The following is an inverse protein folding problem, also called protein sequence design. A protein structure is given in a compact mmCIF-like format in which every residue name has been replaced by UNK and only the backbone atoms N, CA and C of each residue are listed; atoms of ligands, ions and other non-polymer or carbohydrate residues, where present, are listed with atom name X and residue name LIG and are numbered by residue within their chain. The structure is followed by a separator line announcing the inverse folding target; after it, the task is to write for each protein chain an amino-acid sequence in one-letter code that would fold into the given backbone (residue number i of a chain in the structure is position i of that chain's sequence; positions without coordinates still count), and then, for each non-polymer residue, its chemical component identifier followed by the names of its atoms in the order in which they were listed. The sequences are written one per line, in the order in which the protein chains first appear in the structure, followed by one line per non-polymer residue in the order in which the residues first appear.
data_IF_261342365032
#
_entry.id   IF_261342365032
#
_cell.length_a   1.000
_cell.length_b   1.000
_cell.length_c   1.000
_cell.angle_alpha   90.00
_cell.angle_beta   90.00
_cell.angle_gamma   90.00
#
_symmetry.space_group_name_H-M   'P 1'
#
loop_
_entity.id
_entity.type
_entity.pdbx_description
1 polymer ?
#
# COMPACT_ATOMS: atom_id res chain seq x y z
N UNK A 1 -21.80 14.11 -14.47
CA UNK A 1 -20.12 13.82 -14.87
C UNK A 1 -19.71 14.87 -14.33
N UNK A 2 -18.56 14.81 -13.97
CA UNK A 2 -17.50 16.13 -13.06
C UNK A 2 -17.17 17.64 -13.85
N UNK A 3 -17.75 17.72 -14.87
CA UNK A 3 -17.94 19.23 -15.76
C UNK A 3 -18.77 19.67 -15.63
N UNK A 4 -19.89 19.32 -14.38
CA UNK A 4 -21.21 20.15 -13.83
C UNK A 4 -21.00 20.95 -12.95
N UNK A 5 -21.47 22.19 -12.72
CA UNK A 5 -20.71 23.42 -11.75
C UNK A 5 -21.16 22.97 -10.19
N UNK A 6 -21.55 21.53 -10.11
CA UNK A 6 -21.98 21.10 -9.07
C UNK A 6 -20.71 20.55 -8.70
N UNK A 7 -20.11 20.18 -8.95
CA UNK A 7 -18.74 19.23 -9.15
C UNK A 7 -17.58 19.99 -9.37
N UNK A 8 -17.57 21.49 -10.18
CA UNK A 8 -16.23 21.86 -10.54
C UNK A 8 -16.29 22.95 -9.76
N UNK A 9 -17.09 23.73 -9.41
CA UNK A 9 -17.63 24.90 -8.35
C UNK A 9 -16.43 24.57 -6.56
N UNK A 10 -17.01 23.30 -6.01
CA UNK A 10 -16.47 22.80 -5.06
C UNK A 10 -15.57 22.33 -5.21
N UNK A 11 -14.42 22.31 -6.25
CA UNK A 11 -13.31 21.78 -6.33
C UNK A 11 -12.08 22.89 -6.62
N UNK A 12 -12.75 23.90 -7.48
CA UNK A 12 -12.22 25.06 -7.27
C UNK A 12 -12.40 25.81 -5.94
N UNK A 13 -13.21 25.68 -5.57
CA UNK A 13 -13.26 26.33 -4.10
C UNK A 13 -11.88 25.48 -2.84
N UNK A 14 -12.41 24.18 -3.30
CA UNK A 14 -11.47 23.28 -2.37
C UNK A 14 -10.15 23.58 -2.79
N UNK A 15 -9.27 23.98 -3.94
CA UNK A 15 -8.57 24.12 -4.11
C UNK A 15 -7.75 25.47 -4.07
N UNK A 16 -8.62 26.05 -3.84
CA UNK A 16 -8.11 27.28 -3.45
C UNK A 16 -8.09 27.38 -1.72
N UNK A 17 -8.76 27.28 -1.33
CA UNK A 17 -9.31 26.90 0.31
C UNK A 17 -7.59 26.15 0.98
N UNK A 18 -7.44 24.67 0.40
CA UNK A 18 -6.63 23.67 0.99
C UNK A 18 -4.99 23.87 0.03
N UNK A 19 -4.95 24.98 -1.12
CA UNK A 19 -3.75 25.06 -2.03
C UNK A 19 -3.40 24.11 -2.47
N UNK A 20 -4.53 23.30 -2.96
CA UNK A 20 -4.46 22.22 -3.93
C UNK A 20 -4.98 22.40 -5.21
N UNK A 21 -4.40 21.37 -6.50
CA UNK A 21 -4.71 21.95 -7.69
C UNK A 21 -5.92 21.08 -7.77
N UNK A 22 -7.13 22.22 -8.18
CA UNK A 22 -8.50 21.86 -8.46
C UNK A 22 -8.59 20.23 -9.41
N UNK A 23 -7.69 20.67 -10.25
CA UNK A 23 -7.23 19.02 -11.60
C UNK A 23 -6.94 17.90 -10.57
N UNK A 24 -5.90 17.87 -9.36
CA UNK A 24 -5.53 16.82 -9.09
C UNK A 24 -6.48 16.08 -8.39
N UNK A 25 -7.54 17.28 -7.65
CA UNK A 25 -8.79 16.85 -7.06
C UNK A 25 -9.62 16.37 -8.22
N UNK A 26 -9.66 16.74 -8.88
CA UNK A 26 -10.70 16.03 -10.03
C UNK A 26 -10.33 14.44 -10.36
N UNK A 27 -8.80 14.39 -10.81
CA UNK A 27 -8.31 13.12 -10.78
C UNK A 27 -8.37 12.02 -9.77
N UNK A 28 -8.17 12.52 -8.21
CA UNK A 28 -8.38 11.70 -7.14
C UNK A 28 -9.78 11.41 -7.48
N UNK A 29 -10.76 11.91 -7.28
CA UNK A 29 -12.05 11.68 -7.36
C UNK A 29 -12.35 10.92 -8.40
N UNK A 30 -11.98 10.98 -9.46
CA UNK A 30 -12.18 9.51 -10.75
C UNK A 30 -11.29 8.64 -10.53
N UNK A 31 -10.16 8.39 -9.93
CA UNK A 31 -9.50 7.11 -9.56
C UNK A 31 -10.45 6.58 -8.46
N UNK A 32 -10.76 7.46 -7.43
CA UNK A 32 -11.19 6.76 -6.06
C UNK A 32 -13.25 6.57 -6.47
N UNK A 33 -13.92 6.94 -7.34
CA UNK A 33 -15.01 6.18 -7.82
C UNK A 33 -15.47 5.96 -9.03
N UNK A 34 -14.56 5.92 -10.12
CA UNK A 34 -14.67 4.99 -11.19
C UNK A 34 -15.24 6.70 -12.00
N UNK A 35 -15.12 6.42 -13.85
CA UNK A 35 -15.58 7.23 -14.39
C UNK A 35 -16.89 7.41 -14.41
N UNK A 36 -18.04 6.12 -13.97
CA UNK A 36 -19.17 6.52 -13.62
C UNK A 36 -19.79 6.95 -12.78
N UNK A 37 -18.90 6.74 -11.80
CA UNK A 37 -19.41 6.86 -10.28
C UNK A 37 -19.77 5.98 -9.28
N UNK A 38 -19.85 5.68 -8.20
CA UNK A 38 -20.19 4.45 -7.40
C UNK A 38 -21.53 5.36 -6.34
N UNK A 39 -21.92 4.19 -5.23
CA UNK A 39 -22.70 4.46 -4.64
C UNK A 39 -22.28 5.62 -3.63
N UNK A 40 -21.39 5.92 -3.20
CA UNK A 40 -20.53 6.69 -2.53
C UNK A 40 -20.58 7.69 -2.68
N UNK A 41 -21.39 8.47 -4.32
CA UNK A 41 -21.38 9.73 -4.76
C UNK A 41 -22.62 9.98 -4.99
N UNK A 42 -23.84 9.45 -5.00
CA UNK A 42 -24.99 9.37 -5.34
C UNK A 42 -25.66 9.19 -4.19
N UNK A 43 -25.47 9.72 -3.12
CA UNK A 43 -26.57 9.47 -1.95
C UNK A 43 -27.56 8.42 -1.45
N UNK A 44 -27.03 7.43 -2.30
CA UNK A 44 -27.82 6.16 -1.98
C UNK A 44 -28.11 5.81 -0.63
N UNK A 45 -29.02 4.89 -0.35
CA UNK A 45 -29.34 4.61 0.78
C UNK A 45 -28.67 4.02 1.20
N UNK A 46 -28.07 3.31 2.65
CA UNK A 46 -27.39 2.57 3.24
C UNK A 46 -27.90 1.86 4.33
N UNK A 47 -27.30 0.94 5.32
CA UNK A 47 -27.81 0.65 6.20
C UNK A 47 -26.45 0.18 7.33
N UNK A 48 -26.60 0.87 8.54
CA UNK A 48 -25.74 0.86 9.63
C UNK A 48 -26.30 0.51 10.89
N UNK A 49 -25.79 -0.71 11.40
CA UNK A 49 -26.06 -0.96 12.75
C UNK A 49 -27.56 -0.96 12.77
N UNK A 50 -28.12 -1.60 11.87
CA UNK A 50 -29.73 -1.64 11.86
C UNK A 50 -30.69 -0.41 11.45
N UNK A 51 -30.13 0.68 11.44
CA UNK A 51 -30.45 1.72 10.69
C UNK A 51 -30.54 2.29 9.49
N UNK A 52 -31.47 2.88 8.71
CA UNK A 52 -31.51 3.37 7.28
C UNK A 52 -31.01 4.83 7.07
N UNK A 53 -29.83 5.11 6.44
CA UNK A 53 -29.78 6.66 6.27
C UNK A 53 -29.75 6.69 4.27
N UNK A 54 -29.41 7.96 4.31
CA UNK A 54 -29.78 8.65 2.48
C UNK A 54 -28.91 9.80 2.65
N UNK A 55 -28.69 10.15 1.55
CA UNK A 55 -28.12 11.57 1.35
C UNK A 55 -26.82 12.10 1.75
N UNK A 56 -25.77 10.70 2.11
CA UNK A 56 -24.47 11.45 1.95
C UNK A 56 -23.42 10.57 1.16
N UNK A 57 -22.55 11.72 1.19
CA UNK A 57 -21.96 11.30 -0.30
C UNK A 57 -20.00 11.06 0.13
N UNK A 58 -19.46 10.29 -0.45
CA UNK A 58 -18.17 10.24 0.07
C UNK A 58 -17.11 10.24 -1.45
N UNK A 59 -16.48 11.81 -1.74
CA UNK A 59 -15.78 11.12 -3.44
C UNK A 59 -14.71 10.86 -3.19
N UNK A 60 -13.96 10.37 -2.30
CA UNK A 60 -12.74 10.23 -1.93
C UNK A 60 -12.63 8.92 -1.46
N UNK A 61 -13.69 8.04 -1.16
CA UNK A 61 -13.94 7.11 -0.11
C UNK A 61 -12.95 6.59 0.67
N UNK A 62 -13.48 7.74 2.00
CA UNK A 62 -12.06 7.96 3.31
C UNK A 62 -12.96 7.00 3.98
N UNK A 63 -12.31 6.20 4.92
CA UNK A 63 -12.77 5.21 5.48
C UNK A 63 -13.68 4.49 5.08
N UNK A 64 -13.45 4.06 3.95
CA UNK A 64 -14.08 2.77 2.98
C UNK A 64 -13.42 1.63 3.06
N UNK A 65 -13.76 0.67 4.04
CA UNK A 65 -12.49 -0.52 3.81
C UNK A 65 -13.62 -1.89 4.47
N UNK A 66 -14.01 -2.56 3.75
CA UNK A 66 -14.90 -3.42 4.85
C UNK A 66 -14.45 -3.93 6.47
N UNK A 67 -15.57 -4.18 7.24
CA UNK A 67 -15.47 -4.45 8.27
C UNK A 67 -16.52 -4.93 8.67
N UNK A 68 -16.65 -5.58 10.10
CA UNK A 68 -17.50 -6.47 11.21
C UNK A 68 -17.87 -5.49 12.30
N UNK A 69 -19.03 -5.02 12.50
CA UNK A 69 -19.30 -4.57 13.84
C UNK A 69 -20.09 -5.21 14.20
N UNK A 70 -20.61 -5.52 15.50
CA UNK A 70 -21.18 -6.74 16.34
C UNK A 70 -22.30 -8.07 15.51
N UNK A 71 -21.15 -8.57 14.95
CA UNK A 71 -21.10 -9.79 13.74
C UNK A 71 -21.59 -9.30 12.57
N UNK A 72 -22.08 -7.97 12.01
CA UNK A 72 -22.64 -7.68 11.05
C UNK A 72 -21.57 -7.20 9.90
N UNK A 73 -21.24 -8.34 8.81
CA UNK A 73 -20.43 -7.78 7.60
C UNK A 73 -20.53 -6.29 6.80
N UNK A 74 -19.85 -5.25 7.08
CA UNK A 74 -19.99 -4.29 5.81
C UNK A 74 -19.62 -3.86 5.15
N UNK A 75 -19.73 -3.71 3.89
CA UNK A 75 -18.97 -3.28 2.33
C UNK A 75 -18.42 -1.90 2.65
N UNK A 76 -17.21 -1.99 1.67
CA UNK A 76 -16.57 -0.56 2.03
C UNK A 76 -17.08 1.01 1.85
N UNK A 77 -17.83 0.85 0.70
CA UNK A 77 -18.97 1.43 0.18
C UNK A 77 -19.71 2.26 1.62
N UNK A 78 -20.55 1.02 2.23
CA UNK A 78 -20.95 1.02 3.37
C UNK A 78 -20.52 1.93 4.68
N UNK A 79 -19.86 1.16 4.61
CA UNK A 79 -18.50 2.18 6.39
C UNK A 79 -18.02 3.46 5.25
N UNK A 80 -17.66 3.75 4.21
CA UNK A 80 -17.48 4.86 3.78
C UNK A 80 -18.39 6.01 3.60
N UNK A 81 -19.85 5.59 3.71
CA UNK A 81 -20.71 6.61 3.59
C UNK A 81 -21.00 6.79 5.49
N UNK A 82 -21.20 5.25 6.55
CA UNK A 82 -21.28 5.54 7.58
C UNK A 82 -20.08 6.63 8.16
N UNK A 83 -18.94 6.68 7.48
CA UNK A 83 -17.69 8.04 8.14
C UNK A 83 -18.27 9.08 7.39
N UNK A 84 -18.84 9.79 6.23
CA UNK A 84 -19.67 10.51 5.91
C UNK A 84 -20.38 11.11 6.49
N UNK A 85 -21.48 10.26 7.02
CA UNK A 85 -22.59 10.49 8.13
C UNK A 85 -22.11 10.89 9.73
N UNK A 86 -21.11 10.74 10.22
CA UNK A 86 -20.36 10.62 11.37
C UNK A 86 -20.99 9.82 12.17
N UNK A 87 -21.36 8.78 11.54
CA UNK A 87 -21.66 7.60 12.81
C UNK A 87 -20.40 6.55 12.75
N UNK A 88 -19.81 6.95 12.61
CA UNK A 88 -18.08 6.64 12.85
C UNK A 88 -17.29 8.03 13.52
N UNK A 89 -16.90 7.66 14.63
CA UNK A 89 -16.34 8.84 15.03
C UNK A 89 -14.95 9.42 14.58
N UNK A 90 -14.82 10.67 13.47
CA UNK A 90 -14.34 11.75 13.27
C UNK A 90 -14.46 12.91 13.25
N UNK A 91 -13.46 14.01 13.31
CA UNK A 91 -13.69 15.57 13.04
C UNK A 91 -14.20 15.54 11.65
N UNK A 92 -14.39 17.35 11.29
CA UNK A 92 -15.11 17.89 10.41
C UNK A 92 -16.67 17.88 10.16
N UNK A 93 -17.29 18.51 9.12
CA UNK A 93 -18.48 18.38 9.09
C UNK A 93 -18.94 17.30 8.60
N UNK A 94 -20.50 16.83 8.70
CA UNK A 94 -20.87 15.63 8.17
C UNK A 94 -21.18 16.04 6.42
N UNK A 95 -21.34 15.38 5.56
CA UNK A 95 -21.06 14.89 3.94
C UNK A 95 -22.15 14.60 3.95
N UNK A 96 -23.28 15.65 4.24
CA UNK A 96 -24.62 15.16 3.05
C UNK A 96 -24.94 16.02 2.34
N UNK A 97 -24.41 16.86 1.85
CA UNK A 97 -24.00 17.35 0.63
C UNK A 97 -22.86 17.37 -0.51
N UNK A 98 -22.38 17.66 -1.73
CA UNK A 98 -21.70 17.46 -2.76
C UNK A 98 -20.53 18.13 -2.18
N UNK A 99 -20.89 19.19 -1.97
CA UNK A 99 -19.76 20.72 -2.15
C UNK A 99 -19.49 20.30 -0.77
N UNK A 100 -20.05 20.12 0.66
CA UNK A 100 -18.96 19.79 1.68
C UNK A 100 -18.04 18.61 1.73
N UNK A 101 -18.90 17.28 1.09
CA UNK A 101 -18.30 16.17 0.89
C UNK A 101 -16.74 16.47 -0.02
N UNK A 102 -16.58 17.29 -1.28
CA UNK A 102 -15.74 17.35 -1.81
C UNK A 102 -14.26 18.78 -1.10
N UNK A 103 -15.70 19.38 -0.32
CA UNK A 103 -14.32 20.56 1.03
C UNK A 103 -13.33 20.09 1.73
N UNK A 104 -14.19 18.92 2.38
CA UNK A 104 -13.45 18.05 3.44
C UNK A 104 -12.71 17.02 3.00
N UNK A 105 -13.07 16.33 2.12
CA UNK A 105 -12.36 14.91 1.72
C UNK A 105 -11.26 15.71 1.08
N UNK A 106 -10.99 16.87 0.44
CA UNK A 106 -9.61 17.70 -0.42
C UNK A 106 -9.12 18.39 0.96
N UNK A 107 -9.85 18.42 1.53
CA UNK A 107 -8.84 19.03 2.82
C UNK A 107 -8.28 18.10 3.49
N UNK A 108 -8.58 16.52 3.97
CA UNK A 108 -7.68 15.36 4.64
C UNK A 108 -6.69 15.16 3.08
N UNK A 109 -6.75 15.23 2.26
CA UNK A 109 -5.93 14.90 1.21
C UNK A 109 -4.64 16.34 1.10
N UNK A 110 -5.06 17.17 1.18
CA UNK A 110 -4.20 18.33 0.99
C UNK A 110 -3.41 17.91 2.58
N UNK A 111 -3.78 18.22 3.81
CA UNK A 111 -3.00 18.10 5.38
C UNK A 111 -2.49 16.57 4.99
N UNK A 112 -2.97 15.77 4.62
CA UNK A 112 -2.31 14.13 4.48
C UNK A 112 -0.97 14.25 3.82
N UNK A 113 -1.04 14.54 2.71
CA UNK A 113 0.05 14.83 1.35
C UNK A 113 0.48 16.14 0.73
N UNK A 114 -0.12 16.51 0.06
CA UNK A 114 0.39 17.60 -0.36
C UNK A 114 1.05 18.78 0.33
N UNK A 115 0.39 18.96 1.58
CA UNK A 115 0.90 20.20 2.30
C UNK A 115 1.51 19.80 3.86
N UNK A 116 2.02 18.36 3.31
CA UNK A 116 2.97 17.30 4.20
C UNK A 116 4.21 17.09 3.45
N UNK A 117 4.38 17.73 2.24
CA UNK A 117 5.89 17.65 1.56
C UNK A 117 5.50 16.55 0.36
N UNK A 118 4.65 16.05 0.65
CA UNK A 118 4.40 14.99 -0.56
C UNK A 118 3.25 15.57 -1.76
N UNK A 119 3.75 16.51 -2.55
CA UNK A 119 3.41 17.55 -3.70
C UNK A 119 2.67 16.95 -4.85
N UNK A 120 3.87 15.54 -5.20
CA UNK A 120 3.69 14.82 -6.50
C UNK A 120 3.27 13.25 -6.21
N UNK A 121 2.28 12.82 -7.08
CA UNK A 121 2.52 11.50 -7.15
C UNK A 121 3.34 10.48 -6.61
N UNK A 122 4.14 10.78 -7.18
CA UNK A 122 5.84 10.04 -6.88
C UNK A 122 6.19 10.04 -5.32
N UNK A 123 6.11 11.25 -4.88
CA UNK A 123 5.86 11.51 -3.28
C UNK A 123 4.94 10.68 -2.55
N UNK A 124 3.69 10.42 -2.36
CA UNK A 124 2.46 10.35 -2.38
C UNK A 124 2.88 8.59 -2.33
N UNK A 125 3.15 8.45 -3.55
CA UNK A 125 3.60 6.83 -3.03
C UNK A 125 5.39 6.58 -2.45
N UNK A 126 5.78 6.90 -2.57
CA UNK A 126 7.37 6.32 -1.92
C UNK A 126 7.74 7.29 -0.38
N UNK A 127 7.44 8.57 -0.34
CA UNK A 127 8.03 9.32 0.88
C UNK A 127 9.19 9.91 0.70
N UNK A 128 9.62 9.98 -0.37
CA UNK A 128 11.50 10.27 -0.57
C UNK A 128 11.27 11.77 -0.52
N UNK A 129 10.39 12.70 -0.45
CA UNK A 129 10.74 14.17 -0.91
C UNK A 129 11.23 14.77 -0.02
N UNK A 130 12.01 15.83 -0.18
CA UNK A 130 13.25 16.45 0.91
C UNK A 130 12.43 17.22 1.95
N UNK A 131 11.11 17.59 1.60
CA UNK A 131 10.82 18.37 2.66
C UNK A 131 9.33 17.99 2.94
N UNK A 132 9.19 16.52 2.73
CA UNK A 132 8.15 15.11 3.83
C UNK A 132 8.21 15.25 5.06
N UNK A 133 7.27 15.83 5.85
CA UNK A 133 7.33 16.08 7.29
C UNK A 133 6.95 15.04 7.96
N UNK A 134 6.78 13.12 7.49
CA UNK A 134 6.98 12.19 7.85
C UNK A 134 8.47 11.25 7.95
N UNK A 135 8.78 10.98 8.02
CA UNK A 135 9.80 9.43 8.03
C UNK A 135 10.12 9.06 6.64
N UNK A 136 11.06 8.93 5.78
CA UNK A 136 11.31 8.34 4.59
C UNK A 136 10.84 6.90 4.57
N UNK A 137 9.99 6.86 3.37
CA UNK A 137 10.10 5.15 2.80
C UNK A 137 8.47 4.96 4.19
N UNK A 138 7.78 5.98 4.84
CA UNK A 138 6.95 5.75 5.38
C UNK A 138 5.95 6.53 5.31
N UNK A 139 4.47 6.74 5.23
CA UNK A 139 3.24 7.46 5.00
C UNK A 139 2.80 7.11 3.68
N UNK A 140 2.98 6.10 2.89
CA UNK A 140 2.94 6.19 2.01
C UNK A 140 1.55 5.56 1.55
N UNK A 141 0.93 6.46 -0.11
CA UNK A 141 -0.43 6.40 -0.13
C UNK A 141 -1.33 4.82 -0.28
N UNK A 142 -0.31 3.82 -1.34
CA UNK A 142 -1.14 3.04 -1.51
C UNK A 142 0.02 2.12 -1.98
N UNK A 143 0.32 0.51 -1.81
CA UNK A 143 0.53 -0.43 -1.70
C UNK A 143 1.44 -0.43 -2.85
N UNK A 144 0.35 -0.53 -3.84
CA UNK A 144 0.58 -1.46 -5.48
C UNK A 144 1.74 0.17 -5.62
N UNK A 145 2.67 -0.68 -6.13
CA UNK A 145 3.75 0.22 -7.10
C UNK A 145 4.16 0.92 -8.03
N UNK A 146 3.15 0.29 -8.72
CA UNK A 146 2.58 0.88 -10.17
C UNK A 146 1.93 1.74 -10.11
N UNK A 147 1.36 2.22 -8.91
CA UNK A 147 0.71 3.17 -8.99
C UNK A 147 0.77 4.73 -9.23
N UNK A 148 2.03 5.12 -9.02
CA UNK A 148 2.32 6.63 -9.81
C UNK A 148 2.17 6.44 -11.29
N UNK A 149 2.52 5.27 -11.73
CA UNK A 149 3.40 5.38 -13.41
C UNK A 149 1.22 5.01 -13.47
N UNK A 150 0.96 4.24 -13.25
CA UNK A 150 -1.19 4.19 -14.04
C UNK A 150 -1.73 5.59 -13.84
N UNK A 151 -1.53 6.24 -12.70
CA UNK A 151 -2.15 7.55 -12.36
C UNK A 151 -1.52 8.34 -13.20
N UNK A 152 -0.80 8.69 -13.27
CA UNK A 152 0.20 9.63 -14.18
C UNK A 152 -0.25 8.94 -15.75
N UNK A 153 -0.90 7.92 -16.19
CA UNK A 153 -1.04 7.46 -17.67
C UNK A 153 -2.76 8.13 -17.97
N UNK A 154 -3.33 7.88 -16.42
CA UNK A 154 -4.58 8.08 -16.43
C UNK A 154 -5.10 9.57 -16.67
N UNK A 155 -4.18 10.55 -15.88
CA UNK A 155 -4.27 11.53 -15.88
C UNK A 155 -4.11 12.18 -17.35
N UNK A 156 -2.72 11.65 -18.42
CA UNK A 156 -2.18 12.00 -19.61
C UNK A 156 -3.67 12.04 -20.55
N UNK A 157 -3.99 10.52 -20.56
CA UNK A 157 -5.27 9.97 -20.89
C UNK A 157 -6.49 11.07 -21.12
N UNK A 158 -6.63 11.48 -19.75
CA UNK A 158 -7.93 12.21 -19.11
C UNK A 158 -7.69 13.72 -19.98
N UNK A 159 -6.39 14.34 -20.20
CA UNK A 159 -6.03 15.28 -20.80
C UNK A 159 -6.03 15.64 -22.08
N UNK A 160 -6.04 14.58 -23.04
CA UNK A 160 -5.59 14.12 -23.98
C UNK A 160 -6.96 14.40 -24.46
N UNK A 161 -7.76 13.47 -23.66
CA UNK A 161 -9.55 13.28 -24.62
C UNK A 161 -10.18 14.80 -24.22
N UNK A 162 -9.71 15.24 -23.23
CA UNK A 162 -10.06 16.63 -22.93
C UNK A 162 -9.43 17.70 -24.14
N UNK A 163 -8.89 17.52 -24.78
CA UNK A 163 -7.87 18.90 -25.91
C UNK A 163 -7.04 19.44 -25.18
N UNK A 164 -6.63 19.26 -24.00
CA UNK A 164 -6.05 20.24 -23.14
C UNK A 164 -4.32 19.78 -23.22
N UNK A 165 -3.79 19.50 -23.38
CA UNK A 165 -2.04 18.92 -23.36
C UNK A 165 -1.57 19.82 -24.26
N UNK A 166 -1.78 20.84 -25.04
CA UNK A 166 -1.37 21.93 -25.23
C UNK A 166 -1.30 23.13 -24.05
N UNK A 167 -2.31 23.36 -23.40
CA UNK A 167 -2.11 24.31 -22.03
C UNK A 167 -0.60 24.34 -21.51
N UNK A 168 -0.53 25.25 -20.87
CA UNK A 168 0.88 25.42 -20.53
C UNK A 168 1.27 24.53 -18.66
N UNK A 169 1.73 23.66 -18.56
CA UNK A 169 1.54 22.93 -17.43
C UNK A 169 3.05 23.34 -16.64
N UNK A 170 3.21 22.92 -15.00
CA UNK A 170 4.24 23.37 -14.70
C UNK A 170 4.12 21.64 -14.32
N UNK A 171 5.46 20.99 -14.47
CA UNK A 171 5.97 19.46 -13.39
C UNK A 171 7.04 20.03 -13.03
N UNK A 172 6.98 19.23 -11.52
CA UNK A 172 7.71 18.98 -10.54
C UNK A 172 8.42 17.54 -10.87
N UNK A 173 9.51 17.17 -11.43
CA UNK A 173 10.22 16.15 -11.51
C UNK A 173 11.13 15.69 -10.28
N UNK A 174 10.92 14.50 -9.45
CA UNK A 174 12.51 14.10 -8.71
C UNK A 174 13.73 13.87 -9.50
N UNK A 175 14.76 14.37 -9.10
CA UNK A 175 15.82 14.01 -9.75
C UNK A 175 16.50 13.87 -8.45
N UNK A 176 17.02 12.65 -9.02
CA UNK A 176 18.55 11.91 -7.56
C UNK A 176 19.71 11.88 -8.19
N UNK A 177 20.56 11.95 -7.10
CA UNK A 177 22.20 11.59 -7.66
C UNK A 177 22.34 10.58 -8.13
N UNK A 178 22.89 10.05 -8.98
CA UNK A 178 23.27 8.42 -9.56
C UNK A 178 21.91 8.03 -10.46
N UNK A 179 20.85 9.02 -10.87
CA UNK A 179 20.11 8.31 -11.26
C UNK A 179 20.40 7.80 -12.63
N UNK A 180 19.53 6.33 -12.84
CA UNK A 180 20.24 5.50 -13.85
C UNK A 180 19.62 6.07 -15.10
N UNK A 181 20.29 6.07 -16.16
CA UNK A 181 19.22 6.78 -18.15
C UNK A 181 18.39 6.12 -18.33
N UNK A 182 17.98 4.93 -17.96
CA UNK A 182 16.80 4.36 -17.49
C UNK A 182 16.04 3.54 -16.55
N UNK A 183 15.42 3.45 -15.89
CA UNK A 183 14.77 2.73 -15.16
C UNK A 183 13.23 2.41 -15.95
N UNK A 184 13.37 0.78 -15.67
CA UNK A 184 11.92 -0.40 -16.18
C UNK A 184 10.97 -0.05 -15.05
N UNK A 185 10.15 0.07 -15.26
CA UNK A 185 8.94 -0.07 -14.46
C UNK A 185 8.52 -1.15 -14.09
N UNK A 186 8.85 -2.44 -12.62
CA UNK A 186 8.60 -3.25 -12.10
C UNK A 186 7.72 -3.86 -12.69
N UNK A 187 7.03 -5.16 -12.53
CA UNK A 187 5.87 -5.73 -13.06
C UNK A 187 5.15 -5.57 -12.31
N UNK A 188 3.85 -6.04 -12.65
CA UNK A 188 2.60 -6.48 -11.61
C UNK A 188 2.73 -7.28 -10.80
N UNK A 189 2.28 -7.21 -9.34
CA UNK A 189 2.70 -8.08 -8.34
C UNK A 189 3.19 -7.73 -6.82
N UNK A 190 3.43 -8.17 -6.30
CA UNK A 190 4.16 -8.20 -4.62
C UNK A 190 5.09 -8.80 -4.81
N UNK A 191 6.22 -8.07 -4.75
CA UNK A 191 7.61 -8.05 -4.61
C UNK A 191 8.15 -8.92 -3.41
N UNK A 192 7.41 -8.95 -2.36
CA UNK A 192 7.84 -9.19 -0.83
C UNK A 192 8.48 -10.79 -0.99
N UNK A 193 9.54 -10.62 -0.48
CA UNK A 193 10.24 -12.16 -0.62
C UNK A 193 10.56 -12.49 0.81
N UNK A 194 10.49 -11.58 2.09
CA UNK A 194 10.59 -12.10 3.19
C UNK A 194 10.37 -13.26 4.14
N UNK A 195 10.94 -14.00 4.84
CA UNK A 195 10.56 -14.52 5.85
C UNK A 195 9.81 -14.38 6.79
N UNK A 196 8.48 -14.79 7.54
CA UNK A 196 7.80 -14.27 8.36
C UNK A 196 8.72 -15.15 9.49
N UNK A 197 9.28 -16.39 9.73
CA UNK A 197 9.81 -17.27 10.66
C UNK A 197 10.78 -18.43 9.61
N UNK A 198 11.59 -18.73 10.58
CA UNK A 198 12.46 -19.71 10.14
C UNK A 198 12.91 -20.55 11.45
N UNK A 199 12.51 -21.66 11.98
CA UNK A 199 12.68 -22.77 12.73
C UNK A 199 13.61 -23.97 12.23
N UNK A 200 14.76 -24.37 12.85
CA UNK A 200 15.19 -25.68 13.17
C UNK A 200 14.46 -26.59 14.27
N UNK A 201 13.84 -27.58 14.09
CA UNK A 201 12.53 -28.22 15.21
C UNK A 201 13.74 -29.21 15.91
N UNK A 202 13.66 -28.66 17.18
CA UNK A 202 14.00 -28.46 18.64
C UNK A 202 15.16 -28.27 19.01
N UNK A 203 15.92 -27.26 18.05
CA UNK A 203 17.03 -26.85 18.04
C UNK A 203 16.96 -25.19 17.41
N UNK A 204 17.68 -24.62 18.32
CA UNK A 204 18.17 -22.89 18.80
C UNK A 204 18.60 -22.65 17.11
N UNK A 205 18.54 -21.58 16.55
CA UNK A 205 19.00 -20.79 15.31
C UNK A 205 20.00 -19.63 15.50
N UNK A 206 21.59 -19.27 15.97
CA UNK A 206 21.77 -17.85 16.06
C UNK A 206 22.13 -17.39 14.52
N UNK A 207 22.13 -16.39 14.74
CA UNK A 207 21.31 -15.42 15.39
C UNK A 207 20.16 -15.47 15.56
N UNK A 208 19.11 -15.01 16.46
CA UNK A 208 17.99 -15.26 16.74
C UNK A 208 17.03 -14.61 15.29
N UNK A 209 15.78 -15.37 15.05
CA UNK A 209 15.14 -15.18 13.64
C UNK A 209 15.08 -13.71 13.72
N UNK A 210 15.69 -12.63 12.50
CA UNK A 210 15.33 -11.58 11.68
C UNK A 210 15.00 -11.53 10.58
N UNK A 211 13.90 -11.02 9.94
CA UNK A 211 13.82 -11.32 8.67
C UNK A 211 14.72 -10.60 7.58
N UNK A 212 15.82 -9.37 7.94
CA UNK A 212 17.00 -8.41 7.41
C UNK A 212 18.08 -9.64 7.08
N UNK A 213 18.18 -10.70 8.65
CA UNK A 213 19.73 -11.71 8.58
C UNK A 213 19.19 -12.91 7.55
N UNK A 214 20.47 -12.85 7.00
CA UNK A 214 20.19 -14.26 5.56
C UNK A 214 21.58 -15.21 6.45
N UNK A 215 21.74 -15.14 7.28
CA UNK A 215 22.75 -16.44 7.50
C UNK A 215 22.89 -16.88 9.44
N UNK A 216 22.40 -17.97 9.28
CA UNK A 216 22.06 -18.19 10.83
C UNK A 216 23.15 -20.18 11.16
N UNK A 217 23.28 -19.82 12.27
CA UNK A 217 24.32 -21.14 12.87
C UNK A 217 23.19 -21.81 13.79
N UNK A 218 23.24 -23.08 13.84
CA UNK A 218 23.04 -24.22 14.62
C UNK A 218 23.83 -25.16 15.33
N UNK A 219 23.60 -25.60 16.30
CA UNK A 219 24.48 -26.93 16.85
C UNK A 219 23.81 -27.69 17.40
N UNK A 220 23.96 -28.92 16.45
CA UNK A 220 23.41 -30.15 16.87
C UNK A 220 24.14 -31.17 17.03
N UNK A 221 23.65 -32.29 17.97
CA UNK A 221 24.64 -33.04 18.57
C UNK A 221 24.83 -34.36 17.29
N UNK A 222 25.92 -35.03 17.44
CA UNK A 222 26.63 -35.50 16.57
C UNK A 222 25.41 -37.15 16.44
N UNK A 223 25.28 -37.11 17.69
CA UNK A 223 23.48 -38.64 17.19
C UNK A 223 22.96 -37.98 16.36
N UNK A 224 22.39 -37.24 16.33
CA UNK A 224 21.32 -36.35 15.32
C UNK A 224 21.93 -36.90 13.92
N UNK A 225 20.60 -37.69 13.30
CA UNK A 225 21.25 -37.98 11.56
C UNK A 225 20.22 -36.93 10.88
N UNK A 226 19.27 -36.37 11.06
CA UNK A 226 17.91 -35.85 10.71
C UNK A 226 18.05 -34.49 11.27
N UNK A 227 17.22 -33.35 10.58
CA UNK A 227 16.61 -32.59 11.36
C UNK A 227 15.23 -31.58 10.56
N UNK A 228 14.34 -31.21 10.67
CA UNK A 228 13.55 -30.44 10.19
C UNK A 228 13.29 -29.54 10.23
N UNK A 229 13.24 -28.68 8.75
CA UNK A 229 13.52 -27.16 8.72
C UNK A 229 11.82 -26.96 8.54
N UNK A 230 11.84 -25.61 8.98
CA UNK A 230 9.92 -24.86 9.30
C UNK A 230 10.33 -23.76 8.31
N UNK A 231 9.89 -23.02 8.03
CA UNK A 231 10.11 -21.73 7.55
C UNK A 231 8.53 -21.08 7.32
N UNK A 232 7.94 -19.96 6.96
CA UNK A 232 6.90 -19.38 6.47
C UNK A 232 7.43 -17.95 5.47
N UNK A 233 6.73 -17.74 4.57
CA UNK A 233 7.37 -16.28 3.94
C UNK A 233 6.28 -15.37 4.67
N UNK A 234 6.39 -13.89 4.26
CA UNK A 234 5.80 -13.00 4.95
C UNK A 234 4.85 -12.77 4.19
N UNK A 235 4.84 -12.95 2.65
CA UNK A 235 3.74 -12.68 1.78
C UNK A 235 3.13 -13.84 1.29
N UNK A 236 1.38 -13.93 1.39
CA UNK A 236 0.97 -15.01 0.98
C UNK A 236 1.17 -15.27 -0.90
N UNK A 237 1.62 -13.84 -1.45
CA UNK A 237 2.00 -14.41 -3.04
C UNK A 237 3.65 -14.62 -3.38
N UNK A 238 4.31 -14.60 -2.14
CA UNK A 238 5.55 -15.03 -2.77
C UNK A 238 5.49 -17.13 -2.39
N UNK A 239 6.29 -17.74 -2.79
CA UNK A 239 6.40 -18.85 -2.72
C UNK A 239 7.84 -19.42 -2.28
N UNK A 240 7.80 -20.52 -1.37
CA UNK A 240 9.15 -21.03 -0.21
C UNK A 240 9.72 -22.11 -1.16
N UNK A 241 10.63 -22.62 -0.74
CA UNK A 241 11.50 -23.66 -1.31
C UNK A 241 12.37 -23.89 -0.12
N UNK A 242 12.95 -25.39 -0.09
CA UNK A 242 14.31 -25.60 0.81
C UNK A 242 13.55 -26.12 2.25
N UNK A 243 12.16 -25.95 3.10
CA UNK A 243 11.85 -26.32 3.56
C UNK A 243 11.73 -28.16 4.06
N UNK A 244 11.48 -28.64 4.93
CA UNK A 244 11.61 -30.02 5.41
C UNK A 244 12.74 -30.66 5.84
N UNK A 245 12.95 -31.95 5.59
CA UNK A 245 13.60 -32.83 6.36
C UNK A 245 15.35 -32.96 5.30
N UNK A 246 15.96 -33.05 6.41
CA UNK A 246 17.44 -32.81 5.72
C UNK A 246 18.56 -33.53 6.70
N UNK A 247 18.89 -35.22 6.02
CA UNK A 247 20.26 -35.61 6.80
C UNK A 247 21.36 -34.68 6.68
N UNK A 248 22.07 -34.73 7.73
CA UNK A 248 22.84 -34.32 8.27
C UNK A 248 24.64 -35.22 8.22
N UNK A 249 25.47 -34.16 7.55
CA UNK A 249 26.86 -34.82 6.79
C UNK A 249 27.72 -34.59 8.67
N UNK A 250 28.20 -35.71 8.42
CA UNK A 250 29.34 -35.44 9.95
C UNK A 250 30.00 -34.52 10.28
N UNK A 251 30.48 -33.71 9.43
CA UNK A 251 30.86 -32.46 9.73
C UNK A 251 30.03 -30.68 10.05
N UNK A 252 29.48 -30.98 9.21
CA UNK A 252 28.70 -29.45 8.77
C UNK A 252 27.38 -29.66 7.71
N UNK A 253 26.21 -29.20 7.21
CA UNK A 253 25.74 -29.31 6.59
C UNK A 253 24.88 -27.96 6.31
N UNK A 254 25.09 -27.53 4.86
CA UNK A 254 24.40 -26.31 4.22
C UNK A 254 23.02 -26.43 3.63
N UNK A 255 22.11 -25.93 4.27
CA UNK A 255 20.85 -25.94 3.80
C UNK A 255 20.38 -24.27 3.64
N UNK A 256 19.90 -24.33 2.32
CA UNK A 256 19.52 -22.85 1.33
C UNK A 256 17.59 -23.02 1.60
N UNK A 257 17.08 -21.90 2.38
CA UNK A 257 15.98 -21.70 1.99
C UNK A 257 15.88 -21.03 1.30
N UNK A 258 15.35 -20.78 0.39
CA UNK A 258 14.90 -19.28 -0.78
C UNK A 258 12.87 -19.19 -0.95
N UNK A 259 12.93 -18.05 -0.56
CA UNK A 259 11.39 -17.28 -1.09
C UNK A 259 11.61 -16.41 -2.36
N UNK A 260 10.79 -16.77 -3.00
CA UNK A 260 10.55 -16.26 -4.92
C UNK A 260 9.27 -15.44 -4.57
N UNK A 261 9.39 -14.22 -4.55
CA UNK A 261 8.39 -12.73 -4.73
C UNK A 261 7.48 -13.78 -5.85
N UNK A 262 6.12 -12.69 -6.10
CA UNK A 262 5.20 -12.84 -7.00
C UNK A 262 5.71 -12.45 -8.52
N UNK A 263 6.56 -11.13 -8.22
CA UNK A 263 7.19 -11.04 -9.37
C UNK A 263 8.24 -11.50 -10.12
N UNK A 264 8.70 -12.43 -9.63
CA UNK A 264 10.19 -13.29 -9.91
C UNK A 264 11.06 -12.75 -9.83
N UNK A 265 11.47 -11.26 -9.44
CA UNK A 265 12.35 -10.23 -10.55
C UNK A 265 13.75 -10.30 -8.86
N UNK A 266 12.90 -10.48 -7.92
CA UNK A 266 13.53 -10.57 -6.62
C UNK A 266 13.74 -11.88 -5.80
N UNK A 267 14.81 -12.70 -5.64
CA UNK A 267 15.08 -13.73 -4.88
C UNK A 267 16.02 -13.51 -3.77
N UNK A 268 15.35 -13.70 -3.06
CA UNK A 268 16.17 -13.78 -1.04
C UNK A 268 16.33 -15.39 -0.84
N UNK A 269 17.40 -15.55 -0.57
CA UNK A 269 17.78 -16.83 -0.31
C UNK A 269 18.57 -16.14 1.04
N UNK A 270 18.11 -17.45 1.92
CA UNK A 270 18.09 -17.19 3.72
C UNK A 270 19.17 -18.14 3.39
N UNK A 271 20.53 -18.42 3.70
CA UNK A 271 21.30 -19.82 3.92
C UNK A 271 21.64 -19.55 5.22
N UNK A 272 20.83 -20.85 6.30
CA UNK A 272 21.42 -21.25 7.31
C UNK A 272 22.56 -21.50 7.46
N UNK A 273 23.95 -20.19 7.69
CA UNK A 273 25.51 -21.41 7.70
C UNK A 273 25.73 -22.35 8.84
N UNK A 274 25.98 -23.76 8.27
CA UNK A 274 26.33 -24.17 9.14
C UNK A 274 25.43 -24.99 10.61
N UNK A 275 24.94 -26.17 10.07
CA UNK A 275 24.97 -27.07 11.28
C UNK A 275 25.82 -27.24 11.73
N UNK A 276 26.26 -27.18 12.39
CA UNK A 276 27.71 -27.79 13.09
C UNK A 276 27.24 -29.00 14.38
N UNK A 277 27.07 -30.45 13.92
CA UNK A 277 27.21 -31.12 14.98
C UNK A 277 28.38 -31.20 15.93
N UNK A 278 27.71 -30.86 17.42
CA UNK A 278 28.68 -30.83 18.93
C UNK A 278 29.27 -32.10 18.85
N UNK A 279 31.04 -32.66 18.85
CA UNK A 279 31.29 -32.95 18.83
C UNK A 279 31.40 -32.99 20.62
N UNK A 280 30.95 -34.25 21.20
CA UNK A 280 31.10 -34.68 22.79
C UNK A 280 32.53 -35.18 23.09
N UNK A 281 33.92 -34.57 23.81
CA UNK A 281 34.99 -34.96 23.94
C UNK A 281 34.62 -35.79 25.44
#
# INVERSE_FOLDING_TARGET
KLGDDKYTIPMFKAGKSHKISPLHIATRIRIEVGANGSDSVNGTEFTWKGNTYKGYYNFFNIGAYETTVGGVKYSAITRGLAYAAKLISRSGEVWDNVETSILEGSSLLAKGYVNAGQGTLYYQKFNVGPDAHYSKYTHQYQTNIQAPATEGNKTYDALKKANVLNQKFTFEIPVYNDMPEYTSLPKSGDMNNDLKSLEIEGYKITPEFDEDILTYQSYIPNTVKEVNIKATQKSSASSISGTGKYELKDNETDITITVLSETKEEKKAVKPKRIKRKIKG
#
